data_IF_096630591053
#
_entry.id   IF_096630591053
#
_cell.length_a   1.000
_cell.length_b   1.000
_cell.length_c   1.000
_cell.angle_alpha   90.00
_cell.angle_beta   90.00
_cell.angle_gamma   90.00
#
_symmetry.space_group_name_H-M   'P 1'
#
loop_
_entity.id
_entity.type
_entity.pdbx_description
1 polymer ?
#
# COMPACT_ATOMS: atom_id res chain seq x y z
N UNK A 1 14.93 -19.74 -31.19
CA UNK A 1 14.68 -18.37 -30.65
C UNK A 1 14.14 -18.20 -31.93
N UNK A 2 12.99 -17.28 -31.03
CA UNK A 2 11.89 -16.41 -31.51
C UNK A 2 12.61 -14.97 -31.93
N UNK A 3 13.30 -14.50 -31.23
CA UNK A 3 13.89 -12.94 -30.64
C UNK A 3 15.21 -13.05 -30.87
N UNK A 4 16.02 -12.37 -31.42
CA UNK A 4 17.90 -12.03 -31.04
C UNK A 4 17.93 -10.96 -30.40
N UNK A 5 17.45 -10.01 -30.97
CA UNK A 5 17.68 -8.59 -30.23
C UNK A 5 16.48 -8.09 -29.50
N UNK A 6 17.04 -7.67 -28.40
CA UNK A 6 15.86 -6.83 -27.76
C UNK A 6 15.06 -5.63 -28.65
N UNK A 7 15.93 -5.18 -29.36
CA UNK A 7 14.61 -4.33 -30.60
C UNK A 7 13.72 -5.28 -31.16
N UNK A 8 14.16 -6.52 -31.78
CA UNK A 8 13.11 -7.43 -32.13
C UNK A 8 12.06 -7.66 -30.89
N UNK A 9 12.49 -8.42 -29.96
CA UNK A 9 11.08 -8.33 -28.77
C UNK A 9 10.30 -6.90 -28.71
N UNK A 10 10.82 -5.95 -28.89
CA UNK A 10 10.41 -4.92 -28.62
C UNK A 10 9.49 -4.45 -29.75
N UNK A 11 9.56 -4.05 -30.53
CA UNK A 11 8.80 -4.61 -31.72
C UNK A 11 7.81 -5.63 -31.61
N UNK A 12 7.97 -6.66 -31.64
CA UNK A 12 7.06 -7.82 -31.35
C UNK A 12 5.59 -7.18 -30.54
N UNK A 13 6.40 -7.06 -29.57
CA UNK A 13 5.08 -6.48 -27.87
C UNK A 13 4.46 -5.26 -28.58
N UNK A 14 5.24 -4.06 -29.04
CA UNK A 14 4.38 -3.26 -29.85
C UNK A 14 3.30 -3.72 -30.54
N UNK A 15 2.83 -4.95 -31.71
CA UNK A 15 2.51 -5.35 -32.22
C UNK A 15 1.11 -6.08 -31.30
N UNK A 16 0.92 -6.30 -30.53
CA UNK A 16 0.25 -6.57 -29.51
C UNK A 16 -0.47 -4.84 -29.15
N UNK A 17 -0.48 -4.00 -28.98
CA UNK A 17 -1.10 -2.72 -28.01
C UNK A 17 -2.09 -2.03 -28.96
N UNK A 18 -3.66 -2.20 -28.73
CA UNK A 18 -4.58 -2.18 -29.36
C UNK A 18 -5.52 -3.10 -29.76
N UNK A 19 -5.23 -4.48 -29.25
CA UNK A 19 -5.06 -5.67 -29.60
C UNK A 19 -5.98 -6.11 -28.30
N UNK A 20 -7.20 -6.74 -28.24
CA UNK A 20 -7.96 -7.71 -27.04
C UNK A 20 -7.90 -8.75 -27.10
N UNK A 21 -7.57 -9.23 -25.81
CA UNK A 21 -7.55 -10.41 -25.37
C UNK A 21 -8.11 -11.90 -26.26
N UNK A 22 -8.96 -11.68 -26.74
CA UNK A 22 -9.84 -12.25 -27.72
C UNK A 22 -9.33 -12.67 -29.10
N UNK A 23 -8.60 -11.36 -29.49
CA UNK A 23 -7.72 -11.29 -30.50
C UNK A 23 -6.92 -12.46 -30.48
N UNK A 24 -5.59 -11.85 -29.44
CA UNK A 24 -4.39 -12.46 -29.08
C UNK A 24 -4.64 -14.16 -28.91
N UNK A 25 -5.16 -14.68 -28.33
CA UNK A 25 -5.45 -16.00 -27.37
C UNK A 25 -5.95 -16.74 -28.70
N UNK A 26 -4.99 -18.00 -29.43
CA UNK A 26 -5.47 -18.75 -30.03
C UNK A 26 -5.56 -20.21 -29.40
N UNK A 27 -5.95 -20.48 -27.97
CA UNK A 27 -5.45 -21.27 -27.22
C UNK A 27 -6.98 -21.55 -26.57
N UNK A 28 -7.87 -20.41 -26.77
CA UNK A 28 -9.53 -20.27 -26.19
C UNK A 28 -9.28 -20.47 -24.45
N UNK A 29 -8.28 -20.41 -23.95
CA UNK A 29 -7.86 -19.90 -22.49
C UNK A 29 -8.24 -19.15 -21.99
N UNK A 30 -9.26 -17.86 -22.75
CA UNK A 30 -9.76 -16.53 -22.56
C UNK A 30 -11.18 -17.08 -21.94
N UNK A 31 -11.75 -17.98 -22.66
CA UNK A 31 -13.14 -18.63 -22.22
C UNK A 31 -12.77 -19.03 -20.85
N UNK A 32 -12.29 -19.41 -20.22
CA UNK A 32 -11.87 -20.27 -19.02
C UNK A 32 -11.65 -19.49 -17.80
N UNK A 33 -12.60 -18.80 -17.02
CA UNK A 33 -12.75 -17.84 -16.14
C UNK A 33 -11.71 -18.42 -14.68
N UNK A 34 -12.16 -20.01 -14.33
CA UNK A 34 -11.72 -20.26 -13.35
C UNK A 34 -10.12 -20.15 -12.91
N UNK A 35 -9.47 -20.04 -14.19
CA UNK A 35 -7.74 -20.26 -13.76
C UNK A 35 -7.20 -18.88 -13.99
N UNK A 36 -6.59 -18.98 -12.36
CA UNK A 36 -5.83 -17.44 -12.18
C UNK A 36 -4.39 -17.38 -13.39
N UNK A 37 -3.91 -16.49 -13.69
CA UNK A 37 -2.48 -16.09 -14.67
C UNK A 37 -3.07 -16.23 -16.03
N UNK A 38 -3.69 -16.77 -16.62
CA UNK A 38 -4.02 -16.73 -17.94
C UNK A 38 -3.81 -16.03 -19.32
N UNK A 39 -4.49 -14.75 -18.59
CA UNK A 39 -4.13 -13.07 -19.56
C UNK A 39 -2.10 -13.14 -19.63
N UNK A 40 -1.56 -13.82 -18.46
CA UNK A 40 -0.36 -13.78 -18.72
C UNK A 40 -0.19 -15.15 -19.60
N UNK A 41 -0.64 -16.31 -19.71
CA UNK A 41 -0.28 -17.25 -20.45
C UNK A 41 -0.68 -17.00 -21.99
N UNK A 42 -1.89 -16.54 -22.27
CA UNK A 42 -2.12 -15.92 -23.98
C UNK A 42 -1.24 -15.29 -24.53
N UNK A 43 -0.33 -14.47 -23.76
CA UNK A 43 0.86 -13.06 -24.29
C UNK A 43 2.10 -14.26 -24.68
N UNK A 44 2.16 -15.31 -23.45
CA UNK A 44 3.12 -16.19 -23.75
C UNK A 44 3.06 -17.41 -25.35
N UNK A 45 2.50 -18.09 -24.81
CA UNK A 45 1.59 -19.07 -25.89
C UNK A 45 1.23 -18.62 -27.09
N UNK A 46 0.02 -17.45 -27.04
CA UNK A 46 -0.39 -17.07 -28.25
C UNK A 46 0.27 -15.82 -29.15
N UNK A 47 1.04 -15.28 -28.24
CA UNK A 47 1.22 -14.13 -29.04
C UNK A 47 3.09 -14.13 -29.15
N UNK A 48 3.77 -14.56 -28.09
CA UNK A 48 5.39 -15.02 -28.05
C UNK A 48 5.84 -16.15 -28.56
N UNK A 49 4.50 -17.24 -29.02
CA UNK A 49 4.93 -18.36 -29.07
C UNK A 49 5.53 -19.74 -28.44
N UNK A 50 5.62 -19.11 -27.29
CA UNK A 50 6.22 -19.98 -26.04
C UNK A 50 5.74 -20.79 -25.42
N UNK A 51 6.12 -22.45 -25.30
CA UNK A 51 5.22 -23.15 -24.12
C UNK A 51 5.65 -23.10 -22.80
N UNK A 52 4.56 -22.74 -22.22
CA UNK A 52 4.33 -22.35 -20.98
C UNK A 52 5.16 -23.20 -19.72
N UNK A 53 6.58 -23.05 -19.61
CA UNK A 53 7.59 -23.93 -18.47
C UNK A 53 7.41 -23.06 -17.26
N UNK A 54 7.98 -23.99 -16.25
CA UNK A 54 7.74 -23.72 -14.70
C UNK A 54 9.40 -23.22 -14.35
N UNK A 55 10.45 -22.61 -15.50
CA UNK A 55 11.35 -22.16 -14.90
C UNK A 55 12.01 -21.51 -14.52
N UNK A 56 13.08 -21.26 -13.86
CA UNK A 56 13.25 -20.25 -12.67
C UNK A 56 14.34 -18.81 -13.55
N UNK A 57 14.20 -19.40 -14.70
CA UNK A 57 14.97 -17.94 -15.81
C UNK A 57 13.87 -17.38 -15.74
N UNK A 58 14.76 -16.22 -16.74
CA UNK A 58 14.09 -15.21 -17.21
C UNK A 58 12.68 -15.83 -18.45
N UNK A 59 11.77 -15.29 -19.11
CA UNK A 59 11.25 -15.87 -20.20
C UNK A 59 11.64 -15.66 -21.41
N UNK A 60 12.65 -14.83 -21.41
CA UNK A 60 13.36 -14.68 -22.40
C UNK A 60 15.01 -14.75 -22.12
N UNK A 61 15.64 -16.08 -21.40
CA UNK A 61 17.08 -16.36 -20.83
C UNK A 61 17.73 -15.80 -21.96
N UNK A 62 17.76 -15.79 -23.08
CA UNK A 62 18.85 -15.40 -23.73
C UNK A 62 19.05 -13.58 -23.88
N UNK A 63 18.60 -13.00 -23.58
CA UNK A 63 17.87 -11.63 -23.83
C UNK A 63 17.91 -11.07 -21.96
N UNK A 64 17.57 -11.68 -20.92
CA UNK A 64 17.98 -11.71 -19.60
C UNK A 64 16.69 -10.99 -19.33
N UNK A 65 15.52 -10.80 -20.08
CA UNK A 65 14.19 -10.28 -20.19
C UNK A 65 12.52 -11.01 -19.43
N UNK A 66 12.53 -10.36 -18.51
CA UNK A 66 11.28 -11.42 -17.68
C UNK A 66 9.95 -10.74 -18.42
N UNK A 67 8.97 -11.67 -18.64
CA UNK A 67 7.72 -11.20 -19.44
C UNK A 67 6.79 -10.87 -18.17
N UNK A 68 6.14 -9.59 -18.06
CA UNK A 68 4.67 -9.58 -17.03
C UNK A 68 3.94 -8.67 -17.94
N UNK A 69 2.09 -9.31 -18.21
CA UNK A 69 0.79 -9.12 -18.27
C UNK A 69 0.68 -8.52 -17.08
N UNK A 70 0.18 -6.96 -16.92
CA UNK A 70 -0.11 -5.99 -15.75
C UNK A 70 -1.65 -4.88 -15.79
N UNK A 71 -2.66 -5.40 -15.21
CA UNK A 71 -3.94 -4.43 -15.20
C UNK A 71 -3.86 -3.37 -14.76
N UNK A 72 -4.40 -2.31 -15.71
CA UNK A 72 -4.37 -0.72 -15.11
C UNK A 72 -6.10 -0.37 -15.24
N UNK A 73 -6.70 0.03 -14.37
CA UNK A 73 -8.12 0.64 -13.92
C UNK A 73 -8.07 2.12 -13.90
N UNK A 74 -8.88 2.60 -14.92
CA UNK A 74 -9.64 4.01 -14.81
C UNK A 74 -10.28 4.33 -13.13
N UNK A 75 -9.71 5.36 -12.92
CA UNK A 75 -9.87 5.87 -11.06
C UNK A 75 -11.29 6.60 -11.73
N UNK A 76 -12.39 6.81 -10.61
CA UNK A 76 -13.74 7.65 -10.98
C UNK A 76 -13.02 9.65 -11.31
N UNK A 77 -12.16 9.91 -10.88
CA UNK A 77 -11.64 11.10 -11.22
C UNK A 77 -10.54 10.77 -12.39
N UNK A 78 -11.09 10.09 -13.40
CA UNK A 78 -10.32 9.78 -14.86
C UNK A 78 -8.60 9.82 -14.69
N UNK A 79 -8.45 9.69 -13.14
CA UNK A 79 -6.65 9.25 -13.68
C UNK A 79 -6.80 7.47 -13.52
N UNK A 80 -5.32 7.05 -13.79
CA UNK A 80 -5.18 5.55 -14.41
C UNK A 80 -3.78 4.97 -12.81
N UNK A 81 -4.23 4.05 -12.62
CA UNK A 81 -3.34 3.32 -11.58
C UNK A 81 -3.37 1.63 -11.79
N UNK A 82 -2.22 1.01 -11.40
CA UNK A 82 -2.46 -0.10 -11.26
C UNK A 82 -3.65 -0.83 -10.70
N UNK A 83 -3.92 -1.81 -11.33
CA UNK A 83 -5.04 -2.58 -10.36
C UNK A 83 -4.89 -3.27 -9.36
N UNK A 84 -3.29 -4.12 -9.62
CA UNK A 84 -2.26 -4.99 -8.22
C UNK A 84 -0.90 -4.44 -8.34
N UNK A 85 -0.66 -5.54 -7.20
CA UNK A 85 1.07 -5.63 -7.37
C UNK A 85 1.44 -6.20 -8.70
N UNK A 86 2.66 -6.27 -9.06
CA UNK A 86 3.23 -7.06 -10.24
C UNK A 86 4.16 -8.05 -9.08
N UNK A 87 3.65 -9.27 -8.92
CA UNK A 87 4.74 -10.33 -8.39
C UNK A 87 5.33 -10.82 -9.43
N UNK A 88 6.79 -10.72 -8.58
CA UNK A 88 7.99 -11.80 -9.14
C UNK A 88 8.44 -12.62 -9.28
N UNK A 89 9.37 -13.08 -8.62
CA UNK A 89 9.69 -14.88 -8.45
C UNK A 89 9.92 -15.26 -6.54
N UNK A 90 9.38 -16.27 -6.30
CA UNK A 90 9.52 -16.86 -4.84
C UNK A 90 10.57 -16.56 -4.53
N UNK A 91 10.23 -16.25 -3.07
CA UNK A 91 11.89 -15.70 -2.45
C UNK A 91 11.44 -17.44 -1.65
N UNK A 92 12.78 -17.92 -1.68
CA UNK A 92 13.40 -18.77 -0.99
C UNK A 92 14.25 -18.60 0.21
N UNK A 93 13.89 -18.71 1.49
CA UNK A 93 14.73 -18.00 2.70
C UNK A 93 16.00 -19.00 2.57
N UNK A 94 16.16 -20.14 2.44
CA UNK A 94 17.24 -20.88 2.42
C UNK A 94 18.53 -20.23 1.79
N UNK A 95 18.04 -19.98 0.43
CA UNK A 95 18.73 -19.66 -0.52
C UNK A 95 19.24 -18.09 -0.77
N UNK A 96 18.38 -17.37 -0.85
CA UNK A 96 18.33 -15.80 -1.02
C UNK A 96 19.37 -15.04 0.19
N UNK A 97 19.18 -15.75 1.61
CA UNK A 97 20.28 -15.00 2.68
C UNK A 97 22.03 -15.47 2.12
N UNK A 98 22.38 -16.22 1.13
CA UNK A 98 23.29 -16.50 0.71
C UNK A 98 24.06 -15.81 -0.74
N UNK A 99 23.42 -14.58 -0.85
CA UNK A 99 23.51 -13.96 -2.05
C UNK A 99 23.97 -12.65 -1.84
N UNK A 100 24.56 -11.87 -2.60
CA UNK A 100 24.52 -10.39 -2.88
C UNK A 100 23.29 -10.01 -3.16
N UNK A 101 23.08 -8.74 -3.94
CA UNK A 101 22.05 -7.88 -4.64
C UNK A 101 22.07 -8.32 -6.01
N UNK A 102 23.27 -8.05 -6.26
CA UNK A 102 23.72 -8.31 -7.94
C UNK A 102 24.15 -9.74 -8.26
N UNK A 103 23.93 -10.72 -6.99
CA UNK A 103 23.84 -12.38 -7.41
C UNK A 103 22.30 -12.94 -7.00
N UNK A 104 21.15 -12.08 -6.50
CA UNK A 104 20.09 -12.37 -5.98
C UNK A 104 19.45 -13.20 -6.70
N UNK A 105 18.53 -14.09 -6.47
CA UNK A 105 17.20 -14.24 -7.49
C UNK A 105 16.37 -13.20 -7.97
N UNK A 106 16.02 -12.37 -7.27
CA UNK A 106 15.44 -11.56 -7.40
C UNK A 106 16.19 -10.40 -8.89
N UNK A 107 17.79 -9.95 -8.43
CA UNK A 107 18.05 -8.90 -9.66
C UNK A 107 18.23 -9.64 -11.05
N UNK A 108 19.17 -10.83 -10.95
CA UNK A 108 19.18 -11.82 -11.84
C UNK A 108 17.86 -12.13 -13.08
N UNK A 109 16.70 -12.10 -12.44
CA UNK A 109 15.74 -12.32 -13.07
C UNK A 109 15.04 -11.17 -13.70
N UNK A 110 14.76 -9.96 -12.47
CA UNK A 110 14.45 -8.92 -12.74
C UNK A 110 14.73 -8.03 -13.29
N UNK A 111 16.06 -7.55 -13.57
CA UNK A 111 16.68 -6.34 -14.03
C UNK A 111 16.19 -5.39 -15.19
N UNK A 112 15.82 -6.68 -16.32
CA UNK A 112 14.18 -5.80 -17.37
C UNK A 112 13.32 -6.55 -17.15
N UNK A 113 12.41 -5.88 -17.57
CA UNK A 113 10.50 -6.72 -17.28
C UNK A 113 10.27 -5.96 -18.52
N UNK A 114 9.74 -6.84 -19.38
CA UNK A 114 9.03 -6.55 -20.41
C UNK A 114 7.48 -6.77 -20.17
N UNK A 115 7.35 -5.31 -19.70
CA UNK A 115 5.54 -5.66 -18.99
C UNK A 115 4.57 -5.09 -20.54
N UNK A 116 3.29 -5.51 -20.16
CA UNK A 116 2.23 -5.73 -21.02
C UNK A 116 1.41 -4.92 -20.15
N UNK A 117 0.79 -3.70 -20.13
CA UNK A 117 -0.57 -3.25 -19.50
C UNK A 117 -1.56 -3.31 -20.51
N UNK A 118 -2.31 -3.91 -19.59
CA UNK A 118 -3.28 -3.73 -20.31
C UNK A 118 -4.89 -3.53 -19.37
N UNK A 119 -6.19 -3.11 -19.71
CA UNK A 119 -7.04 -2.19 -19.82
C UNK A 119 -7.78 -3.06 -18.92
N UNK A 120 -8.26 -3.01 -17.23
CA UNK A 120 -9.10 -3.63 -16.63
C UNK A 120 -10.19 -2.92 -16.79
N UNK A 121 -11.52 -3.39 -16.29
CA UNK A 121 -12.53 -3.53 -17.16
C UNK A 121 -13.57 -3.72 -16.24
N UNK A 122 -14.14 -3.73 -15.04
CA UNK A 122 -15.32 -3.86 -14.06
C UNK A 122 -16.37 -4.51 -14.69
N UNK A 123 -17.04 -6.21 -14.26
CA UNK A 123 -18.08 -6.80 -15.25
C UNK A 123 -18.04 -7.01 -16.64
N UNK A 124 -16.90 -6.47 -17.21
CA UNK A 124 -16.55 -6.68 -18.79
C UNK A 124 -15.93 -8.03 -18.84
N UNK A 125 -16.06 -9.33 -19.88
CA UNK A 125 -15.33 -10.10 -19.78
C UNK A 125 -13.99 -10.01 -20.64
N UNK A 126 -13.05 -10.34 -19.84
CA UNK A 126 -11.57 -10.16 -20.10
C UNK A 126 -11.13 -10.86 -21.65
N UNK A 127 -12.01 -11.36 -22.13
CA UNK A 127 -11.98 -11.19 -23.98
C UNK A 127 -11.55 -9.38 -24.29
N UNK A 128 -12.60 -9.48 -24.06
CA UNK A 128 -12.58 -7.87 -24.29
C UNK A 128 -11.47 -6.64 -23.95
N UNK A 129 -10.67 -7.42 -22.38
CA UNK A 129 -9.56 -6.10 -22.37
C UNK A 129 -8.35 -5.88 -23.36
N UNK A 130 -8.37 -4.81 -23.14
CA UNK A 130 -7.41 -4.42 -24.45
C UNK A 130 -5.98 -4.34 -24.06
N UNK A 131 -4.74 -4.77 -24.74
CA UNK A 131 -3.38 -4.35 -24.19
C UNK A 131 -3.60 -2.97 -24.95
N UNK A 132 -2.86 -2.17 -23.75
CA UNK A 132 -2.75 -0.65 -23.60
C UNK A 132 -1.49 -0.17 -24.34
N UNK A 133 -0.45 -0.72 -23.50
CA UNK A 133 0.78 0.00 -23.57
C UNK A 133 1.98 -1.38 -23.49
N UNK A 134 3.09 -1.86 -24.39
CA UNK A 134 4.43 -2.56 -24.05
C UNK A 134 4.89 -1.64 -23.97
N UNK A 135 6.00 -2.14 -22.74
CA UNK A 135 6.88 -1.16 -22.23
C UNK A 135 8.24 -1.94 -21.61
N UNK A 136 9.48 -2.05 -21.64
CA UNK A 136 10.66 -2.40 -21.01
C UNK A 136 11.20 -1.46 -19.97
N UNK A 137 10.74 -1.98 -18.79
CA UNK A 137 10.87 -1.83 -17.30
C UNK A 137 12.31 -1.90 -16.82
N UNK A 138 13.50 -1.22 -16.81
CA UNK A 138 14.64 -0.49 -16.14
C UNK A 138 14.16 0.06 -15.19
N UNK A 139 14.93 0.11 -14.33
CA UNK A 139 15.37 0.93 -12.73
C UNK A 139 16.33 1.99 -13.20
N UNK A 140 15.48 3.25 -12.68
CA UNK A 140 16.35 4.41 -12.56
C UNK A 140 17.88 4.25 -11.82
N UNK A 141 18.20 5.15 -11.66
CA UNK A 141 19.44 4.66 -10.64
C UNK A 141 18.85 5.15 -9.04
N UNK A 142 18.31 5.77 -8.91
CA UNK A 142 16.99 6.49 -7.27
C UNK A 142 16.45 5.33 -7.06
N UNK A 143 15.41 4.40 -7.93
CA UNK A 143 14.53 3.68 -7.93
C UNK A 143 15.32 2.14 -7.73
N UNK A 144 16.32 1.78 -8.32
CA UNK A 144 17.34 0.85 -7.81
C UNK A 144 17.96 0.95 -6.69
N UNK A 145 18.05 1.88 -6.36
CA UNK A 145 18.94 2.41 -4.53
C UNK A 145 17.80 1.80 -3.99
N UNK A 146 16.49 2.46 -3.79
CA UNK A 146 15.28 2.23 -2.98
C UNK A 146 15.07 0.42 -2.85
N UNK A 147 15.23 -0.06 -4.17
CA UNK A 147 15.07 -1.48 -4.40
C UNK A 147 15.98 -2.20 -3.97
N UNK A 148 16.99 -2.14 -3.74
CA UNK A 148 18.29 -2.49 -3.10
C UNK A 148 18.50 -2.69 -1.69
N UNK A 149 17.97 -1.29 -1.14
CA UNK A 149 17.76 -1.16 0.59
C UNK A 149 16.79 -1.66 0.90
N UNK A 150 15.27 -2.18 -0.24
CA UNK A 150 14.36 -2.94 0.01
C UNK A 150 14.52 -4.61 0.45
N UNK A 151 15.28 -4.76 -0.59
CA UNK A 151 16.09 -6.34 -0.84
C UNK A 151 16.75 -6.88 0.48
N UNK A 152 17.71 -5.22 1.08
CA UNK A 152 18.86 -5.65 1.43
C UNK A 152 18.11 -5.59 3.46
N UNK A 153 16.91 -4.89 3.18
CA UNK A 153 15.36 -5.07 4.64
C UNK A 153 15.32 -6.94 4.77
N UNK A 154 14.33 -7.33 3.78
CA UNK A 154 13.77 -8.25 3.45
C UNK A 154 14.86 -9.37 4.00
N UNK A 155 16.05 -9.38 3.48
CA UNK A 155 17.31 -10.37 3.78
C UNK A 155 17.49 -10.30 4.93
N UNK A 156 17.76 -8.90 5.12
CA UNK A 156 18.32 -9.29 6.94
C UNK A 156 17.05 -9.62 7.55
N UNK A 157 15.64 -9.24 7.44
CA UNK A 157 14.95 -9.73 8.79
C UNK A 157 14.47 -11.76 8.64
N UNK A 158 15.30 -12.08 7.71
CA UNK A 158 15.23 -13.72 6.99
C UNK A 158 16.49 -14.03 7.85
N UNK A 159 17.66 -13.53 8.02
CA UNK A 159 18.86 -13.44 8.70
C UNK A 159 18.44 -13.42 10.26
N UNK A 160 17.80 -12.79 10.47
CA UNK A 160 17.32 -12.61 11.64
C UNK A 160 16.74 -13.59 12.63
N UNK A 161 16.51 -14.48 11.52
CA UNK A 161 15.19 -15.41 12.09
C UNK A 161 13.58 -15.28 12.17
N UNK A 162 13.69 -14.13 11.64
CA UNK A 162 12.00 -13.26 11.28
C UNK A 162 11.57 -13.11 10.10
N UNK A 163 11.50 -14.03 9.17
CA UNK A 163 10.79 -14.74 8.00
C UNK A 163 9.28 -14.11 8.19
N UNK A 164 9.15 -15.08 9.47
CA UNK A 164 7.41 -15.35 9.47
C UNK A 164 6.78 -14.07 9.64
N UNK A 165 7.96 -13.51 10.11
CA UNK A 165 7.15 -11.51 10.38
C UNK A 165 7.46 -10.52 9.53
N UNK A 166 7.77 -10.75 8.30
CA UNK A 166 7.92 -10.38 6.73
C UNK A 166 6.49 -9.44 6.60
N UNK A 167 6.30 -8.71 5.98
CA UNK A 167 5.26 -7.60 5.43
C UNK A 167 5.79 -7.01 3.91
N UNK A 168 4.16 -6.59 3.46
CA UNK A 168 5.18 -6.43 2.15
C UNK A 168 4.67 -4.61 2.85
N UNK A 169 4.22 -4.23 3.36
CA UNK A 169 4.53 -2.12 3.93
C UNK A 169 6.21 -2.19 4.62
N UNK A 170 6.49 -3.34 5.16
CA UNK A 170 8.09 -3.55 5.71
C UNK A 170 8.76 -2.64 4.79
N UNK A 171 9.16 -2.83 3.53
CA UNK A 171 9.47 -1.93 2.92
C UNK A 171 8.98 -0.28 1.97
N UNK A 172 9.89 -0.29 0.67
CA UNK A 172 9.46 0.97 0.05
C UNK A 172 8.73 0.63 -1.21
N UNK A 173 9.53 0.09 -2.26
CA UNK A 173 9.04 -0.22 -3.47
C UNK A 173 8.94 -1.92 -3.87
N UNK A 174 9.77 -2.35 -3.46
CA UNK A 174 9.92 -4.21 -3.61
C UNK A 174 9.42 -4.76 -1.96
N UNK A 175 7.98 -5.41 -2.11
CA UNK A 175 7.52 -5.80 -1.01
C UNK A 175 8.31 -7.43 -1.29
N UNK A 176 7.45 -7.91 0.11
CA UNK A 176 7.57 -9.59 0.24
C UNK A 176 6.06 -9.93 0.28
N UNK A 177 5.29 -9.97 -1.01
CA UNK A 177 4.04 -10.71 -0.18
C UNK A 177 3.75 -12.26 -0.20
N UNK A 178 2.55 -12.32 0.31
CA UNK A 178 2.43 -14.24 0.59
C UNK A 178 2.23 -14.39 -0.85
N UNK A 179 2.43 -15.55 -1.12
CA UNK A 179 2.10 -16.70 -1.93
C UNK A 179 1.53 -18.09 -1.20
N UNK A 180 -0.16 -17.69 -1.12
CA UNK A 180 -0.32 -19.09 -1.18
C UNK A 180 -1.63 -18.85 0.38
N UNK A 181 -2.47 -19.74 0.43
CA UNK A 181 -3.47 -19.22 1.75
C UNK A 181 -2.97 -20.08 3.03
N UNK A 182 -2.59 -21.19 2.43
CA UNK A 182 -2.79 -22.33 3.70
C UNK A 182 -1.51 -23.03 4.46
N UNK A 183 -1.61 -23.93 5.64
CA UNK A 183 -0.52 -24.34 6.16
C UNK A 183 0.60 -24.83 4.98
N UNK A 184 -0.05 -25.56 3.70
CA UNK A 184 0.87 -25.92 2.90
C UNK A 184 1.54 -25.13 2.43
N UNK A 185 1.81 -23.86 2.22
CA UNK A 185 2.53 -23.01 1.90
C UNK A 185 3.10 -21.99 2.71
N UNK A 186 3.43 -22.79 4.03
CA UNK A 186 4.66 -22.80 4.93
C UNK A 186 6.05 -23.25 4.26
N UNK A 187 6.82 -22.60 4.94
CA UNK A 187 8.48 -23.15 4.61
C UNK A 187 9.12 -22.85 5.36
N UNK A 188 10.10 -23.65 5.69
CA UNK A 188 11.38 -23.10 6.73
C UNK A 188 12.03 -22.44 6.74
N UNK A 189 12.52 -21.72 7.59
CA UNK A 189 13.75 -20.35 7.10
C UNK A 189 15.01 -21.07 8.03
N UNK A 190 15.76 -20.18 7.56
CA UNK A 190 17.47 -20.87 7.57
C UNK A 190 17.94 -20.77 9.20
N UNK A 191 17.08 -19.89 9.98
CA UNK A 191 18.03 -18.93 11.65
C UNK A 191 16.72 -18.88 12.51
N UNK A 192 15.57 -19.67 11.69
CA UNK A 192 14.71 -19.98 13.32
C UNK A 192 13.49 -21.25 13.09
N UNK A 193 13.59 -21.94 13.87
CA UNK A 193 12.63 -23.26 13.72
C UNK A 193 11.24 -22.70 13.68
N UNK A 194 10.51 -21.39 13.47
CA UNK A 194 9.33 -21.06 13.59
C UNK A 194 8.91 -21.13 12.06
N UNK A 195 7.93 -21.80 11.60
CA UNK A 195 7.79 -21.49 10.40
C UNK A 195 6.87 -20.57 9.53
N UNK A 196 7.74 -19.52 8.22
CA UNK A 196 6.75 -18.32 7.56
C UNK A 196 6.33 -18.97 6.44
N UNK A 197 5.14 -18.04 6.17
CA UNK A 197 4.33 -18.28 5.19
C UNK A 197 5.04 -17.94 3.64
N UNK A 198 5.37 -18.65 2.38
CA UNK A 198 5.84 -18.76 1.30
C UNK A 198 5.44 -17.61 0.88
N UNK A 199 6.68 -16.38 0.67
CA UNK A 199 6.61 -14.99 -0.30
C UNK A 199 6.95 -14.74 -1.37
N UNK A 200 7.02 -13.77 -2.13
CA UNK A 200 7.36 -13.64 -3.31
C UNK A 200 7.28 -12.26 -3.66
N UNK A 201 9.18 -11.68 -4.45
CA UNK A 201 9.21 -10.71 -4.92
C UNK A 201 7.95 -9.77 -5.45
N UNK A 202 7.86 -8.54 -5.19
CA UNK A 202 6.58 -8.06 -6.00
C UNK A 202 6.97 -6.43 -5.79
N UNK A 203 6.52 -6.16 -6.83
CA UNK A 203 6.61 -4.38 -7.02
C UNK A 203 5.47 -4.22 -6.86
N UNK A 204 4.93 -2.95 -5.87
CA UNK A 204 3.65 -2.50 -5.14
C UNK A 204 2.99 -1.74 -6.28
N UNK A 205 1.54 -2.33 -5.97
CA UNK A 205 0.51 -1.36 -6.90
C UNK A 205 1.00 0.06 -6.81
N UNK A 206 1.38 0.98 -6.15
CA UNK A 206 1.77 1.71 -6.17
C UNK A 206 2.94 2.56 -6.75
N UNK A 207 3.63 1.66 -6.78
CA UNK A 207 5.00 1.85 -7.68
C UNK A 207 4.72 1.28 -9.06
N UNK A 208 4.10 0.54 -9.76
CA UNK A 208 3.40 -0.15 -10.85
C UNK A 208 2.10 1.36 -11.60
N UNK A 209 1.56 2.28 -10.62
CA UNK A 209 1.20 3.17 -10.76
C UNK A 209 1.66 4.38 -11.34
N UNK A 210 3.11 4.83 -10.85
CA UNK A 210 3.97 5.38 -11.17
C UNK A 210 4.35 5.03 -11.89
N UNK A 211 5.08 4.16 -12.53
CA UNK A 211 5.73 3.88 -13.69
C UNK A 211 4.56 3.71 -14.59
N UNK A 212 3.61 3.20 -14.81
CA UNK A 212 2.42 3.64 -15.85
C UNK A 212 2.09 4.94 -15.87
N UNK A 213 1.64 5.50 -14.85
CA UNK A 213 1.62 7.27 -15.31
C UNK A 213 2.99 8.19 -15.95
N UNK A 214 3.89 7.81 -15.81
CA UNK A 214 5.32 8.25 -15.82
C UNK A 214 5.15 7.45 -17.94
N UNK A 215 4.97 6.11 -18.06
CA UNK A 215 4.83 6.16 -19.63
C UNK A 215 3.52 6.60 -20.59
N UNK A 216 2.29 6.40 -19.46
CA UNK A 216 1.06 7.25 -20.29
C UNK A 216 1.20 8.60 -20.70
N UNK A 217 1.37 9.61 -19.30
CA UNK A 217 1.31 11.30 -19.42
C UNK A 217 2.71 11.94 -19.86
N UNK A 218 3.63 11.32 -20.34
CA UNK A 218 5.50 11.43 -20.48
C UNK A 218 5.36 12.56 -19.57
N UNK A 219 5.28 12.37 -18.54
CA UNK A 219 5.67 13.71 -17.72
C UNK A 219 5.93 13.13 -16.38
N UNK A 220 7.44 13.75 -16.25
CA UNK A 220 8.18 13.44 -14.64
C UNK A 220 7.37 13.91 -13.69
N UNK A 221 7.45 13.33 -12.41
CA UNK A 221 6.87 13.38 -11.61
C UNK A 221 7.88 14.23 -10.35
N UNK A 222 7.46 15.12 -9.27
CA UNK A 222 8.19 16.03 -8.03
C UNK A 222 8.47 14.95 -6.99
N UNK A 223 9.93 14.66 -7.40
CA UNK A 223 10.66 13.92 -5.95
C UNK A 223 11.24 14.88 -5.36
N UNK A 224 11.46 14.29 -4.25
CA UNK A 224 12.56 14.66 -2.91
C UNK A 224 13.95 14.04 -2.27
N UNK A 225 14.03 13.49 -3.39
CA UNK A 225 15.31 13.17 -3.13
C UNK A 225 16.66 13.33 -4.25
N UNK A 226 17.37 12.58 -4.49
CA UNK A 226 18.46 12.48 -5.68
C UNK A 226 19.41 11.39 -5.33
N UNK A 227 19.97 10.72 -6.39
CA UNK A 227 20.77 9.62 -6.40
C UNK A 227 21.77 9.73 -5.44
N UNK A 228 22.54 10.49 -5.35
CA UNK A 228 23.47 10.69 -4.36
C UNK A 228 23.14 11.10 -3.00
N UNK A 229 21.91 11.01 -2.69
CA UNK A 229 21.40 11.30 -0.97
C UNK A 229 21.21 9.28 -0.82
N UNK A 230 20.51 8.98 -1.73
CA UNK A 230 20.12 7.56 -2.42
C UNK A 230 21.29 6.38 -1.76
N UNK A 231 22.04 6.88 -2.10
CA UNK A 231 23.46 5.89 -2.36
C UNK A 231 23.94 6.14 -0.71
N UNK A 232 23.79 6.97 0.42
CA UNK A 232 23.96 6.94 1.82
C UNK A 232 23.47 7.01 2.67
N UNK A 233 22.01 7.41 2.04
CA UNK A 233 20.72 7.57 3.14
C UNK A 233 19.46 6.71 2.64
N UNK A 234 18.69 5.84 3.59
CA UNK A 234 17.60 5.38 3.12
C UNK A 234 16.20 6.57 3.22
N UNK A 235 14.95 6.69 2.40
CA UNK A 235 14.10 7.65 2.03
C UNK A 235 13.50 8.05 3.34
N UNK A 236 13.63 7.09 4.61
CA UNK A 236 13.43 7.77 6.07
C UNK A 236 14.76 8.48 6.92
N UNK A 237 15.81 8.08 6.74
CA UNK A 237 16.67 9.20 6.91
C UNK A 237 16.46 10.85 6.43
N UNK A 238 16.36 10.56 4.99
CA UNK A 238 16.02 11.44 4.38
C UNK A 238 15.09 12.63 4.85
N UNK A 239 14.08 12.09 4.72
CA UNK A 239 12.94 12.69 5.37
C UNK A 239 12.82 13.13 6.66
N UNK A 240 13.68 12.36 7.69
CA UNK A 240 14.58 12.89 9.07
C UNK A 240 15.19 13.71 8.94
N UNK A 241 16.03 14.25 7.98
CA UNK A 241 16.68 14.97 7.65
C UNK A 241 16.15 16.74 7.33
N UNK A 242 15.04 16.06 6.24
CA UNK A 242 14.41 17.25 5.83
C UNK A 242 13.77 18.58 7.24
N UNK A 243 13.29 17.42 8.05
CA UNK A 243 12.02 17.68 8.98
C UNK A 243 12.79 18.21 10.40
N UNK A 244 14.22 17.57 10.11
CA UNK A 244 15.22 18.15 11.63
C UNK A 244 15.29 19.58 12.12
N UNK A 245 15.21 20.69 11.16
CA UNK A 245 15.53 21.88 11.36
C UNK A 245 14.15 22.62 12.00
N UNK A 246 13.57 21.57 12.41
CA UNK A 246 11.66 22.33 13.08
C UNK A 246 11.45 21.76 14.21
N UNK A 247 12.35 20.89 14.47
CA UNK A 247 11.88 19.93 15.84
C UNK A 247 11.92 20.80 16.90
N UNK A 248 10.64 21.00 17.86
CA UNK A 248 10.95 21.79 18.94
C UNK A 248 10.07 23.27 18.77
N UNK A 249 9.97 23.86 17.51
CA UNK A 249 9.35 24.76 16.93
C UNK A 249 8.13 24.99 16.99
N UNK A 250 7.60 26.05 17.56
CA UNK A 250 6.05 26.74 17.27
C UNK A 250 5.44 26.73 16.23
N UNK A 251 4.38 25.81 15.58
CA UNK A 251 3.61 26.15 14.25
C UNK A 251 4.01 27.42 13.81
N UNK A 252 3.58 28.25 14.50
CA UNK A 252 3.11 29.58 14.23
C UNK A 252 5.14 30.35 13.53
N UNK A 253 5.52 30.08 14.36
CA UNK A 253 6.85 30.26 13.49
C UNK A 253 7.77 29.24 12.42
N UNK A 254 7.25 27.89 12.35
CA UNK A 254 7.76 27.18 11.07
C UNK A 254 7.13 28.04 9.47
N UNK A 255 5.31 28.21 9.97
CA UNK A 255 5.01 28.94 8.67
C UNK A 255 5.44 30.37 8.80
N UNK A 256 6.03 30.91 9.72
CA UNK A 256 6.47 32.51 9.33
C UNK A 256 7.81 32.21 8.72
N UNK A 257 8.75 31.53 9.19
CA UNK A 257 10.16 31.01 8.49
C UNK A 257 9.91 30.74 6.88
N UNK A 258 8.73 30.06 6.79
CA UNK A 258 9.12 29.29 5.49
C UNK A 258 7.52 30.24 4.46
N UNK A 259 7.48 31.25 5.17
CA UNK A 259 6.66 32.16 4.35
C UNK A 259 4.83 31.31 4.03
N UNK A 260 4.53 30.65 5.33
CA UNK A 260 3.23 29.82 4.81
C UNK A 260 2.12 30.49 5.59
N UNK A 261 0.72 31.01 5.21
CA UNK A 261 -0.01 31.34 5.89
C UNK A 261 -1.00 30.15 6.49
N UNK A 262 -1.29 30.33 7.70
CA UNK A 262 -1.57 29.57 8.47
C UNK A 262 -3.28 29.55 8.27
N UNK A 263 -4.13 28.57 8.41
CA UNK A 263 -5.59 28.76 7.95
C UNK A 263 -6.17 27.42 8.77
N UNK A 264 -7.36 27.53 9.11
CA UNK A 264 -8.25 26.26 9.69
C UNK A 264 -8.74 25.28 8.45
N UNK A 265 -7.89 25.45 7.58
CA UNK A 265 -8.80 24.54 6.74
C UNK A 265 -8.35 22.97 6.97
N UNK A 266 -8.72 21.90 6.72
CA UNK A 266 -8.28 20.85 6.60
C UNK A 266 -6.85 20.20 5.96
N UNK A 267 -7.14 20.82 4.79
CA UNK A 267 -5.53 20.82 3.48
C UNK A 267 -4.78 21.47 4.55
N UNK A 268 -4.82 22.33 5.16
CA UNK A 268 -3.56 23.40 5.88
C UNK A 268 -2.13 22.08 5.99
N UNK A 269 -2.70 20.77 6.74
CA UNK A 269 -1.37 20.58 7.27
C UNK A 269 -0.59 19.83 5.95
N UNK A 270 -1.22 19.09 5.54
CA UNK A 270 -0.86 18.46 4.14
C UNK A 270 -0.12 19.47 3.30
N UNK A 271 -0.75 20.71 3.01
CA UNK A 271 0.07 21.88 2.11
C UNK A 271 1.33 22.27 3.55
N UNK A 272 0.97 22.21 4.58
CA UNK A 272 2.29 23.02 5.23
C UNK A 272 3.52 21.74 5.11
N UNK A 273 3.27 20.49 5.36
CA UNK A 273 4.39 19.72 5.29
C UNK A 273 4.72 19.39 3.88
N UNK A 274 3.93 19.77 2.82
CA UNK A 274 4.39 19.89 1.41
C UNK A 274 5.42 20.94 1.22
N UNK A 275 5.26 22.14 1.72
CA UNK A 275 6.16 23.23 1.75
C UNK A 275 7.49 23.37 2.40
N UNK A 276 7.29 22.63 3.30
CA UNK A 276 8.73 21.97 4.27
C UNK A 276 9.80 21.57 3.53
N UNK A 277 9.25 20.44 2.71
CA UNK A 277 9.95 19.91 1.69
C UNK A 277 10.35 20.29 0.30
N UNK A 278 9.71 21.55 0.57
CA UNK A 278 10.58 21.58 -0.84
C UNK A 278 9.76 22.01 -2.24
N UNK A 279 8.44 21.81 -1.63
CA UNK A 279 7.14 20.76 -2.95
C UNK A 279 6.38 22.49 -2.86
N UNK A 280 6.00 22.64 -3.90
CA UNK A 280 4.96 24.09 -4.45
C UNK A 280 4.17 23.74 -5.32
N UNK A 281 2.94 23.34 -5.60
CA UNK A 281 2.10 23.07 -6.16
C UNK A 281 1.57 21.47 -6.59
N UNK A 282 2.17 20.98 -5.84
CA UNK A 282 1.79 19.25 -5.67
C UNK A 282 1.82 18.91 -4.77
N UNK A 283 0.53 18.26 -4.59
CA UNK A 283 -0.17 17.55 -3.31
C UNK A 283 1.10 16.95 -2.66
N UNK A 284 1.29 16.31 -1.88
CA UNK A 284 1.91 15.46 -0.75
C UNK A 284 2.05 14.05 -1.32
N UNK A 285 0.58 13.39 -1.21
CA UNK A 285 0.51 11.96 -1.81
C UNK A 285 1.06 11.78 -3.45
N UNK A 286 1.52 13.34 -4.19
CA UNK A 286 1.66 13.18 -5.63
C UNK A 286 2.75 13.39 -5.79
N UNK A 287 3.64 12.96 -5.12
CA UNK A 287 5.36 12.95 -4.53
C UNK A 287 5.70 11.67 -4.92
N UNK A 288 6.49 12.08 -6.06
CA UNK A 288 7.09 10.29 -6.91
C UNK A 288 7.37 9.39 -5.64
N UNK A 289 7.99 9.86 -4.43
CA UNK A 289 8.54 8.62 -3.88
C UNK A 289 7.53 8.39 -3.16
N UNK A 290 6.17 9.10 -2.06
CA UNK A 290 4.85 9.00 -1.57
C UNK A 290 4.09 7.81 -2.35
N UNK A 291 3.92 8.55 -3.51
CA UNK A 291 3.16 7.77 -4.52
C UNK A 291 3.34 6.37 -4.81
N UNK A 292 4.53 5.88 -5.36
CA UNK A 292 5.07 5.11 -5.27
C UNK A 292 5.39 3.89 -4.03
N UNK A 293 5.84 4.63 -3.21
CA UNK A 293 5.80 3.69 -1.81
C UNK A 293 4.58 3.33 -1.14
N UNK A 294 3.51 3.72 -1.25
CA UNK A 294 1.73 4.00 -0.68
C UNK A 294 1.89 4.44 0.61
N UNK A 295 2.87 5.30 0.41
CA UNK A 295 2.96 6.36 2.20
C UNK A 295 1.62 7.59 2.36
N UNK A 296 0.73 6.97 2.87
CA UNK A 296 -0.49 7.57 3.53
C UNK A 296 -0.03 8.78 4.91
N UNK A 297 -0.26 10.20 4.82
CA UNK A 297 0.39 11.09 5.42
C UNK A 297 -0.97 11.14 6.59
N UNK A 298 -0.20 11.36 8.08
CA UNK A 298 -1.17 11.34 8.79
C UNK A 298 -0.55 12.22 10.37
N UNK A 299 -1.14 13.32 10.35
CA UNK A 299 -1.36 14.20 11.35
C UNK A 299 -1.59 13.77 13.41
N UNK A 300 -0.45 13.81 13.89
CA UNK A 300 -1.23 13.19 15.70
C UNK A 300 -0.98 14.60 16.16
N UNK A 301 -1.76 14.42 17.04
CA UNK A 301 -1.53 16.13 18.48
C UNK A 301 -1.66 15.48 19.66
N UNK A 302 -0.30 15.64 20.75
CA UNK A 302 -0.26 14.62 21.57
C UNK A 302 -0.74 15.81 22.56
N UNK A 303 -1.55 15.74 23.36
CA UNK A 303 -1.82 16.51 24.86
C UNK A 303 -0.85 16.08 25.94
N UNK A 304 -0.92 17.28 26.78
CA UNK A 304 0.39 17.05 27.55
C UNK A 304 0.63 16.36 28.53
N UNK A 305 0.09 15.08 28.36
CA UNK A 305 -0.35 13.80 28.70
C UNK A 305 0.57 12.44 27.60
N UNK A 306 1.07 12.49 26.61
CA UNK A 306 1.42 11.73 25.48
C UNK A 306 0.68 11.52 24.83
N UNK A 307 -0.52 11.76 25.19
CA UNK A 307 -1.69 10.65 24.47
C UNK A 307 -2.80 11.38 22.92
N UNK A 308 -2.24 11.15 22.41
CA UNK A 308 -3.17 11.71 21.08
C UNK A 308 -4.11 12.36 21.04
N UNK A 309 -4.86 13.80 20.63
CA UNK A 309 -5.87 14.31 21.15
C UNK A 309 -7.28 13.41 20.43
N UNK A 310 -7.01 13.06 19.39
CA UNK A 310 -7.89 12.12 18.73
C UNK A 310 -7.81 11.13 18.14
N UNK A 311 -8.67 10.06 18.14
CA UNK A 311 -8.80 8.29 17.22
C UNK A 311 -8.17 8.74 16.17
N UNK A 312 -7.70 7.91 15.27
CA UNK A 312 -6.58 7.62 13.43
C UNK A 312 -8.10 7.26 12.79
N UNK A 313 -9.33 8.20 11.99
CA UNK A 313 -10.32 7.46 11.18
C UNK A 313 -9.11 6.39 9.88
N UNK A 314 -9.88 5.56 9.46
CA UNK A 314 -9.89 5.46 7.72
C UNK A 314 -11.41 5.60 7.32
N UNK A 315 -11.16 4.23 6.48
CA UNK A 315 -12.60 4.44 5.95
C UNK A 315 -13.93 4.27 6.16
N UNK A 316 -14.76 4.97 5.44
CA UNK A 316 -16.04 4.39 5.89
C UNK A 316 -16.38 2.75 5.65
N UNK A 317 -16.96 2.49 6.63
CA UNK A 317 -17.49 1.14 6.32
C UNK A 317 -18.74 0.62 5.46
N UNK A 318 -18.38 -0.29 4.74
CA UNK A 318 -19.40 -0.65 3.77
C UNK A 318 -20.20 -2.31 4.77
N UNK A 319 -21.06 -2.22 5.47
CA UNK A 319 -21.29 -3.25 6.03
C UNK A 319 -21.78 -4.78 5.56
N UNK A 320 -22.43 -4.60 4.35
CA UNK A 320 -22.52 -5.55 3.37
C UNK A 320 -21.48 -6.67 2.54
N UNK A 321 -20.29 -5.47 2.36
CA UNK A 321 -19.33 -6.04 2.02
C UNK A 321 -18.63 -6.90 3.16
N UNK A 322 -18.79 -6.00 4.54
CA UNK A 322 -17.64 -6.68 5.47
C UNK A 322 -18.50 -8.26 5.70
N UNK A 323 -19.58 -8.33 5.89
CA UNK A 323 -20.26 -9.62 5.97
C UNK A 323 -20.21 -10.78 5.21
N UNK A 324 -19.39 -10.52 3.78
CA UNK A 324 -18.95 -11.04 2.68
C UNK A 324 -17.45 -11.56 2.30
N UNK A 325 -16.84 -10.33 3.14
CA UNK A 325 -15.42 -10.43 2.57
C UNK A 325 -15.01 -11.69 3.31
N UNK A 326 -13.98 -12.42 2.88
CA UNK A 326 -13.33 -13.32 3.60
C UNK A 326 -11.59 -12.50 3.88
N UNK A 327 -11.48 -12.58 5.33
CA UNK A 327 -10.08 -11.82 5.71
C UNK A 327 -8.96 -11.44 4.49
N UNK A 328 -8.69 -12.73 4.24
CA UNK A 328 -7.70 -12.74 3.17
C UNK A 328 -7.40 -11.38 2.15
N UNK A 329 -8.68 -11.82 2.10
CA UNK A 329 -9.00 -10.55 0.61
C UNK A 329 -9.36 -9.33 0.93
N UNK A 330 -9.87 -9.22 2.44
CA UNK A 330 -10.41 -8.04 3.23
C UNK A 330 -10.09 -7.14 2.73
N UNK A 331 -10.41 -5.69 2.38
CA UNK A 331 -10.20 -4.20 2.40
C UNK A 331 -9.18 -3.88 3.68
N UNK A 332 -9.44 -4.36 4.75
CA UNK A 332 -8.93 -4.07 6.36
C UNK A 332 -7.29 -4.81 6.07
N UNK A 333 -7.38 -6.37 6.06
CA UNK A 333 -6.04 -6.83 5.77
C UNK A 333 -5.01 -5.97 5.07
N UNK A 334 -5.70 -6.11 3.59
CA UNK A 334 -5.16 -5.43 2.61
C UNK A 334 -4.11 -4.16 2.74
N UNK A 335 -5.34 -3.31 3.53
CA UNK A 335 -4.95 -2.16 3.46
C UNK A 335 -3.50 -1.44 4.59
N UNK A 336 -3.74 -2.76 5.51
CA UNK A 336 -2.69 -2.41 6.86
C UNK A 336 -1.36 -3.07 5.94
N UNK A 337 -1.58 -4.14 5.53
CA UNK A 337 -0.44 -4.85 4.51
C UNK A 337 0.59 -3.93 3.49
N UNK A 338 -0.35 -3.31 2.85
CA UNK A 338 0.47 -2.58 1.84
C UNK A 338 0.95 -1.18 2.55
N UNK A 339 -0.31 -0.38 3.02
CA UNK A 339 -0.18 1.30 3.68
C UNK A 339 0.89 1.17 4.93
N UNK A 340 2.54 1.65 4.34
CA UNK A 340 3.29 2.65 4.88
C UNK A 340 2.28 4.07 5.56
N UNK A 341 2.85 4.21 7.04
CA UNK A 341 2.03 5.78 7.33
C UNK A 341 3.08 6.90 7.27
N UNK A 342 3.53 7.59 7.15
CA UNK A 342 4.17 8.83 7.90
C UNK A 342 3.24 9.82 9.14
N UNK A 343 3.76 9.23 10.03
CA UNK A 343 2.94 10.34 11.10
C UNK A 343 3.55 11.25 11.32
N UNK A 344 3.34 12.62 11.32
CA UNK A 344 3.41 13.82 11.61
C UNK A 344 3.03 14.42 12.82
N UNK A 345 4.02 14.73 13.59
CA UNK A 345 3.68 14.48 15.21
C UNK A 345 3.92 15.94 15.71
N UNK A 346 3.05 16.77 16.66
CA UNK A 346 2.70 18.14 17.39
C UNK A 346 2.24 17.47 18.23
N UNK A 347 2.90 18.36 19.73
CA UNK A 347 2.33 18.39 20.77
C UNK A 347 2.09 19.89 21.31
N UNK A 348 0.77 19.66 22.20
CA UNK A 348 0.83 20.77 22.99
C UNK A 348 1.16 20.83 24.40
N UNK A 349 1.72 21.63 24.61
CA UNK A 349 2.44 21.66 26.02
C UNK A 349 1.80 22.27 27.34
N UNK A 350 0.51 23.06 27.05
CA UNK A 350 -0.50 23.08 27.95
C UNK A 350 -1.56 22.63 27.62
N UNK A 351 -2.60 22.46 28.73
CA UNK A 351 -4.04 21.73 28.28
C UNK A 351 -5.14 22.82 28.09
N UNK A 352 -6.17 22.40 27.68
CA UNK A 352 -7.10 23.62 27.00
C UNK A 352 -7.82 24.45 28.61
N UNK A 353 -7.46 23.97 29.10
CA UNK A 353 -8.25 24.25 30.14
C UNK A 353 -7.07 25.44 30.99
N UNK A 354 -5.47 25.32 30.94
CA UNK A 354 -5.00 26.47 31.08
C UNK A 354 -4.23 27.17 30.44
N UNK A 355 -4.93 26.78 28.94
CA UNK A 355 -4.54 28.18 27.49
C UNK A 355 -5.13 27.82 26.86
N UNK A 356 -6.57 28.60 26.54
CA UNK A 356 -7.49 28.73 25.06
C UNK A 356 -6.81 28.98 24.00
N UNK A 357 -6.08 29.51 23.74
CA UNK A 357 -5.13 29.95 22.60
C UNK A 357 -3.76 28.76 22.38
N UNK A 358 -3.34 27.81 23.13
CA UNK A 358 -2.35 26.68 23.57
C UNK A 358 -1.49 26.40 22.02
N UNK A 359 -0.48 26.44 21.70
CA UNK A 359 0.26 26.46 20.21
C UNK A 359 0.41 25.06 20.47
N UNK A 360 0.53 24.07 19.01
CA UNK A 360 1.27 23.30 18.90
C UNK A 360 2.73 22.98 18.36
N UNK A 361 3.35 22.13 18.96
CA UNK A 361 4.74 22.27 18.60
C UNK A 361 5.60 20.98 17.94
N UNK A 362 6.11 21.39 17.03
CA UNK A 362 6.54 20.30 15.89
C UNK A 362 7.48 19.10 16.68
N UNK A 363 7.08 17.54 17.04
CA UNK A 363 8.12 17.16 17.98
C UNK A 363 8.96 16.22 16.29
N UNK A 364 8.39 16.07 15.16
CA UNK A 364 8.83 14.90 14.61
C UNK A 364 8.26 14.38 13.47
N UNK A 365 9.04 13.46 12.99
CA UNK A 365 8.01 12.15 11.80
C UNK A 365 8.04 11.17 12.24
N UNK A 366 7.42 10.15 12.11
CA UNK A 366 7.88 8.61 11.94
C UNK A 366 7.13 7.97 10.76
N UNK A 367 7.81 7.15 10.09
CA UNK A 367 7.03 5.81 9.57
C UNK A 367 6.91 4.88 10.08
N UNK A 368 5.57 4.52 10.01
CA UNK A 368 5.20 3.19 10.57
C UNK A 368 4.43 2.25 9.33
N UNK A 369 4.24 1.01 10.15
CA UNK A 369 3.47 0.15 9.35
C UNK A 369 3.04 -0.56 10.82
N UNK A 370 1.99 -1.51 10.36
CA UNK A 370 1.48 -2.35 11.15
C UNK A 370 1.94 -3.59 11.20
N UNK A 371 2.68 -4.02 12.37
CA UNK A 371 3.19 -5.44 12.45
C UNK A 371 2.21 -6.40 11.41
N UNK A 372 2.57 -7.32 10.87
CA UNK A 372 2.18 -8.81 10.38
C UNK A 372 1.24 -9.61 11.41
N UNK A 373 2.32 -9.53 12.72
CA UNK A 373 1.40 -9.93 14.21
C UNK A 373 0.47 -9.49 14.48
N UNK A 374 0.17 -7.84 14.15
CA UNK A 374 -1.07 -7.11 14.77
C UNK A 374 -2.12 -7.38 13.74
N UNK A 375 -1.50 -7.37 13.05
CA UNK A 375 -2.68 -7.87 11.74
C UNK A 375 -3.18 -9.67 11.46
N UNK A 376 -2.81 -10.13 11.59
CA UNK A 376 -3.04 -11.69 11.64
C UNK A 376 -3.10 -12.31 13.34
N UNK A 377 -3.29 -11.00 14.29
CA UNK A 377 -3.46 -11.61 15.63
C UNK A 377 -5.18 -10.77 15.93
N UNK A 378 -4.85 -9.65 16.21
CA UNK A 378 -5.98 -8.78 17.18
C UNK A 378 -6.61 -7.79 16.52
N UNK A 379 -6.36 -7.57 15.02
CA UNK A 379 -6.50 -6.68 13.88
C UNK A 379 -7.47 -8.12 13.29
N UNK A 380 -7.38 -9.36 12.97
CA UNK A 380 -7.73 -10.45 12.39
C UNK A 380 -9.26 -10.81 13.68
N UNK A 381 -9.00 -10.63 14.65
CA UNK A 381 -9.98 -11.39 15.63
C UNK A 381 -10.78 -10.02 15.85
N UNK A 382 -10.66 -8.73 15.46
CA UNK A 382 -11.53 -7.70 15.63
C UNK A 382 -12.44 -7.59 14.53
N UNK A 383 -11.53 -7.95 13.30
CA UNK A 383 -13.12 -8.45 12.29
C UNK A 383 -13.62 -9.61 12.00
N UNK A 384 -13.41 -10.71 12.80
CA UNK A 384 -14.07 -11.89 12.71
C UNK A 384 -15.16 -11.40 13.81
N UNK A 385 -14.65 -10.81 14.77
CA UNK A 385 -15.88 -10.69 15.72
C UNK A 385 -16.94 -9.83 14.76
N UNK A 386 -16.75 -8.75 14.42
CA UNK A 386 -17.40 -7.60 13.94
C UNK A 386 -18.49 -8.22 13.23
N UNK A 387 -17.74 -8.95 12.17
CA UNK A 387 -18.23 -10.01 10.99
C UNK A 387 -19.43 -10.98 11.76
N UNK A 388 -19.28 -11.49 12.48
CA UNK A 388 -20.14 -12.47 13.87
C UNK A 388 -20.96 -11.19 14.15
N UNK A 389 -20.78 -10.32 14.90
CA UNK A 389 -22.04 -9.44 15.39
C UNK A 389 -23.11 -8.72 14.53
N UNK A 390 -22.45 -8.61 12.94
CA UNK A 390 -23.23 -8.19 12.33
C UNK A 390 -24.25 -9.21 11.94
N UNK A 391 -23.69 -10.27 11.46
CA UNK A 391 -24.83 -11.59 11.05
C UNK A 391 -25.68 -11.90 12.66
N UNK A 392 -25.30 -11.62 14.09
CA UNK A 392 -26.27 -11.94 14.77
C UNK A 392 -27.54 -10.71 14.69
N UNK A 393 -27.31 -9.68 14.17
CA UNK A 393 -27.42 -8.03 14.56
C UNK A 393 -27.44 -7.13 15.62
N UNK A 394 -27.09 -6.13 15.47
CA UNK A 394 -26.49 -5.06 16.03
C UNK A 394 -27.26 -4.60 16.72
N UNK A 395 -27.17 -4.45 17.97
CA UNK A 395 -28.52 -3.68 19.21
C UNK A 395 -28.39 -2.47 18.92
N UNK A 396 -29.49 -2.16 18.96
CA UNK A 396 -29.38 -0.45 18.82
C UNK A 396 -30.77 -0.06 19.76
N UNK A 397 -30.22 0.90 20.59
CA UNK A 397 -31.00 1.28 21.77
C UNK A 397 -31.34 2.81 21.94
N UNK A 398 -32.34 3.88 21.44
CA UNK A 398 -32.21 4.84 21.84
C UNK A 398 -32.54 5.69 23.49
N UNK A 399 -31.47 6.09 23.62
CA UNK A 399 -31.12 6.72 25.32
C UNK A 399 -31.35 7.96 24.90
N UNK A 400 -32.17 8.70 26.13
CA UNK A 400 -32.00 10.37 26.49
C UNK A 400 -30.49 10.47 26.90
N UNK A 401 -30.32 11.67 26.57
CA UNK A 401 -29.14 12.28 26.66
C UNK A 401 -29.25 14.04 26.94
N UNK A 402 -29.65 14.52 27.66
CA UNK A 402 -30.33 15.78 28.24
C UNK A 402 -31.65 15.79 27.47
N UNK A 403 -31.67 17.28 26.74
CA UNK A 403 -32.54 17.10 25.63
C UNK A 403 -32.90 16.51 24.23
N UNK A 404 -31.38 15.27 23.84
CA UNK A 404 -32.15 15.08 23.09
C UNK A 404 -32.04 13.56 22.93
N UNK A 405 -32.48 13.05 22.13
CA UNK A 405 -32.74 11.03 21.92
C UNK A 405 -31.20 10.69 21.13
N UNK A 406 -30.32 9.86 21.33
CA UNK A 406 -29.22 9.30 20.83
C UNK A 406 -29.77 7.84 20.68
N UNK A 407 -28.97 7.03 19.62
CA UNK A 407 -29.10 5.57 19.26
C UNK A 407 -27.41 5.30 19.82
N UNK A 408 -27.57 4.60 20.76
CA UNK A 408 -26.78 3.70 21.50
C UNK A 408 -26.65 2.62 20.59
N UNK A 409 -25.35 1.82 20.44
CA UNK A 409 -25.40 0.46 19.25
C UNK A 409 -24.02 -0.21 20.43
N UNK A 410 -24.07 -1.54 20.10
CA UNK A 410 -22.87 -2.58 20.57
C UNK A 410 -21.68 -2.88 19.61
N UNK A 411 -21.58 -1.25 18.80
CA UNK A 411 -20.23 -2.27 17.66
C UNK A 411 -19.26 -1.56 18.88
N UNK A 412 -17.85 -2.48 18.62
CA UNK A 412 -16.57 -2.78 19.09
C UNK A 412 -16.62 -0.52 19.53
N UNK A 413 -16.29 -0.63 20.66
CA UNK A 413 -16.16 1.12 21.33
C UNK A 413 -14.53 1.06 21.72
N UNK A 414 -14.11 2.01 21.70
CA UNK A 414 -12.77 2.31 21.85
C UNK A 414 -12.34 1.91 23.30
N UNK A 415 -11.03 0.90 23.07
CA UNK A 415 -10.52 0.23 24.05
C UNK A 415 -10.47 -1.49 24.49
N UNK A 416 -12.08 -1.92 23.16
CA UNK A 416 -12.59 -3.06 23.52
C UNK A 416 -12.11 -4.28 22.73
N UNK A 417 -11.02 -3.97 21.67
CA UNK A 417 -9.33 -4.79 21.99
C UNK A 417 -7.96 -4.17 22.19
N UNK A 418 -8.15 -2.98 22.25
CA UNK A 418 -6.78 -2.08 22.61
C UNK A 418 -6.36 -1.58 21.59
N UNK A 419 -6.61 -2.25 20.31
CA UNK A 419 -6.33 -1.42 19.29
C UNK A 419 -7.13 -0.68 17.91
N UNK A 420 -8.26 -0.35 17.84
CA UNK A 420 -9.62 -0.34 17.09
C UNK A 420 -10.63 -0.44 17.23
N UNK A 421 -11.56 0.56 16.68
CA UNK A 421 -12.94 0.66 17.24
C UNK A 421 -14.14 1.06 15.85
N UNK A 422 -15.05 1.24 16.02
CA UNK A 422 -16.22 1.19 15.20
C UNK A 422 -16.68 2.71 16.30
N UNK A 423 -16.40 3.73 15.14
CA UNK A 423 -17.33 5.20 15.60
C UNK A 423 -17.73 5.97 14.50
N UNK A 424 -18.77 6.88 15.01
CA UNK A 424 -19.79 7.69 13.64
C UNK A 424 -18.60 8.43 12.89
N UNK A 425 -18.41 8.39 11.28
CA UNK A 425 -17.86 9.33 10.39
C UNK A 425 -18.80 9.30 8.88
N UNK A 426 -20.20 10.58 9.94
CA UNK A 426 -21.22 10.75 8.73
C UNK A 426 -20.84 12.55 8.63
N UNK A 427 -21.85 12.98 7.81
CA UNK A 427 -22.53 14.45 8.07
C UNK A 427 -22.80 14.81 9.65
N UNK A 428 -23.67 14.23 9.97
CA UNK A 428 -24.87 13.96 10.80
C UNK A 428 -25.54 12.33 11.54
N UNK A 429 -26.25 12.55 12.81
CA UNK A 429 -26.36 11.51 13.19
C UNK A 429 -27.41 10.73 12.31
N UNK A 430 -28.26 11.56 11.25
CA UNK A 430 -29.27 11.26 9.94
C UNK A 430 -28.44 10.83 8.86
N UNK A 431 -27.27 11.04 8.96
CA UNK A 431 -26.23 10.34 7.48
C UNK A 431 -26.31 8.68 8.15
N UNK A 432 -27.16 7.92 7.23
CA UNK A 432 -27.49 6.59 7.65
C UNK A 432 -26.66 5.38 6.60
N UNK A 433 -26.66 4.61 7.13
CA UNK A 433 -26.01 3.74 6.14
C UNK A 433 -26.86 1.95 6.53
N UNK A 434 -27.69 0.97 6.00
CA UNK A 434 -28.34 -0.20 6.17
C UNK A 434 -27.21 -1.41 7.15
N UNK A 435 -27.57 -1.79 7.61
CA UNK A 435 -27.06 -2.86 8.50
C UNK A 435 -27.81 -4.10 7.81
N UNK A 436 -26.64 -5.28 7.29
CA UNK A 436 -27.45 -6.12 7.28
C UNK A 436 -28.74 -7.29 7.09
N UNK A 437 -28.87 -6.77 8.93
CA UNK A 437 -30.36 -6.68 9.34
C UNK A 437 -31.60 -6.48 8.90
N UNK A 438 -31.07 -4.98 7.88
CA UNK A 438 -32.20 -3.72 7.53
C UNK A 438 -32.90 -3.03 8.54
N UNK A 439 -31.51 -2.63 9.69
CA UNK A 439 -31.50 -1.34 10.22
C UNK A 439 -30.80 -0.60 9.73
N UNK A 440 -31.04 0.92 9.77
CA UNK A 440 -30.24 2.24 9.58
C UNK A 440 -29.47 2.53 11.41
N UNK A 441 -28.27 2.25 10.66
CA UNK A 441 -27.12 3.48 11.60
C UNK A 441 -26.67 4.72 11.30
N UNK A 442 -26.17 5.40 11.95
CA UNK A 442 -25.42 6.65 11.11
C UNK A 442 -24.14 6.09 10.71
N UNK A 443 -23.55 6.39 9.62
CA UNK A 443 -22.59 5.96 8.73
C UNK A 443 -21.64 5.72 9.79
N UNK A 444 -20.24 4.58 9.83
CA UNK A 444 -19.37 4.25 10.51
C UNK A 444 -17.82 4.07 9.92
N UNK A 445 -17.12 4.68 10.27
CA UNK A 445 -15.82 3.75 9.90
C UNK A 445 -14.87 3.28 11.20
N UNK A 446 -13.94 2.49 10.45
CA UNK A 446 -12.75 1.86 11.50
C UNK A 446 -12.03 3.19 11.54
N UNK A 447 -11.25 3.04 13.30
CA UNK A 447 -10.19 3.97 13.37
C UNK A 447 -9.39 3.38 14.26
N UNK A 448 -8.06 3.87 14.18
CA UNK A 448 -7.24 2.96 15.82
C UNK A 448 -7.54 4.10 16.30
N UNK A 449 -7.09 3.29 18.19
CA UNK A 449 -6.76 3.92 19.59
C UNK A 449 -5.83 4.87 19.47
N UNK A 450 -6.29 5.64 20.27
CA UNK A 450 -5.38 6.94 20.28
C UNK A 450 -4.12 6.52 21.07
N UNK A 451 -4.39 5.53 22.23
CA UNK A 451 -3.65 5.08 23.42
C UNK A 451 -2.41 4.11 22.70
N UNK A 452 -3.16 3.15 21.47
CA UNK A 452 -2.30 2.28 20.75
C UNK A 452 -1.36 3.26 19.75
N UNK A 453 -2.11 4.22 19.44
CA UNK A 453 -1.15 5.34 18.47
C UNK A 453 -0.17 5.96 19.76
N UNK A 454 -0.60 6.51 20.62
CA UNK A 454 0.63 6.84 21.43
C UNK A 454 1.28 5.60 21.72
N UNK A 455 0.88 4.28 22.13
CA UNK A 455 2.25 3.39 21.98
C UNK A 455 3.28 3.14 20.89
N UNK A 456 2.67 3.64 19.79
CA UNK A 456 3.58 3.08 18.62
C UNK A 456 4.75 4.35 18.44
N UNK A 457 4.41 5.61 18.73
CA UNK A 457 4.80 6.81 19.02
C UNK A 457 5.84 7.38 20.07
N UNK A 458 5.55 6.93 20.98
CA UNK A 458 6.24 7.26 22.04
C UNK A 458 7.26 5.73 21.99
#
# INVERSE_FOLDING_TARGET
MLYKTEAELLYKAKEAEGKTFGEIDRTGRVENEKSKGHLGQIIEESFFGYEVNSKSEADFAELGIELKVTPLKLNKNKTISAKERLVLNIINYQKEVLTTFETSSFWTKNQKILLMFYQWIPEVHRSEYQVLKSHLLTFSEEDLQIIKNDWLFITSKIKAGKAHNLSEADTIYLGACTKGKNKDSLRTQPFSPIYAMQRAYSLKASFMSGVARQILSNKDMVSITNSQELQSKTLEEILHDRFLPYIGKPLTQIAYENGISINNSKSFVPNFISALLGIKGTKLDDIEEFSKANIQFKTIRLEPNGVPREHMSFKNMNFMEWVTEEWDVSWLKNHFEQTKFLFVIFEFRETERENKNRELFFIGIKLWNMPIQEIESQLMEFYQNLQLQLLFGVQINMISKGNTVVARNNLPSPGSNGLCHIRPKGRNGQDKTPLPDGQMIAKQAFWLDKDYVANIIN
#
